data_IF_377228505284
#
_entry.id   IF_377228505284
#
_cell.length_a   1.000
_cell.length_b   1.000
_cell.length_c   1.000
_cell.angle_alpha   90.00
_cell.angle_beta   90.00
_cell.angle_gamma   90.00
#
_symmetry.space_group_name_H-M   'P 1'
#
loop_
_entity.id
_entity.type
_entity.pdbx_description
1 polymer ?
#
# COMPACT_ATOMS: atom_id res chain seq x y z
N UNK A 1 57.04 -19.33 22.24
CA UNK A 1 56.42 -19.09 21.35
C UNK A 1 55.32 -18.30 21.21
N UNK A 2 55.81 -16.87 20.60
CA UNK A 2 54.84 -15.63 21.24
C UNK A 2 54.56 -15.31 19.36
N UNK A 3 52.53 -15.80 19.96
CA UNK A 3 51.60 -15.34 18.74
C UNK A 3 51.42 -13.49 19.04
N UNK A 4 52.21 -12.77 18.26
CA UNK A 4 51.63 -11.52 18.21
C UNK A 4 50.54 -11.02 18.25
N UNK A 5 49.56 -10.39 19.27
CA UNK A 5 48.39 -9.91 19.11
C UNK A 5 48.26 -9.07 18.09
N UNK A 6 48.72 -8.56 17.48
CA UNK A 6 48.39 -7.48 16.34
C UNK A 6 47.48 -8.32 15.04
N UNK A 7 47.74 -9.52 15.38
CA UNK A 7 47.40 -10.02 14.02
C UNK A 7 45.66 -10.43 14.08
N UNK A 8 45.01 -10.61 15.16
CA UNK A 8 43.16 -11.07 15.66
C UNK A 8 42.85 -9.52 15.20
N UNK A 9 42.94 -8.52 16.05
CA UNK A 9 42.16 -7.27 16.01
C UNK A 9 41.83 -7.30 14.17
N UNK A 10 42.84 -7.05 13.52
CA UNK A 10 43.08 -6.73 11.76
C UNK A 10 41.72 -8.21 11.17
N UNK A 11 41.31 -9.08 11.79
CA UNK A 11 41.05 -9.96 11.43
C UNK A 11 39.46 -9.93 11.56
N UNK A 12 39.04 -9.00 13.04
CA UNK A 12 37.78 -8.74 13.34
C UNK A 12 37.49 -7.30 12.80
N UNK A 13 38.37 -6.55 12.70
CA UNK A 13 38.18 -5.82 11.69
C UNK A 13 37.57 -5.87 10.62
N UNK A 14 37.97 -6.17 9.37
CA UNK A 14 37.67 -7.66 7.88
C UNK A 14 36.57 -8.07 8.08
N UNK A 15 36.38 -8.58 9.10
CA UNK A 15 34.44 -9.34 9.11
C UNK A 15 33.90 -8.43 9.48
N UNK A 16 34.04 -7.54 10.57
CA UNK A 16 32.88 -6.54 10.88
C UNK A 16 32.88 -5.70 9.53
N UNK A 17 34.26 -5.40 8.70
CA UNK A 17 33.86 -4.57 7.16
C UNK A 17 33.09 -5.23 6.49
N UNK A 18 33.27 -6.39 6.74
CA UNK A 18 32.44 -7.74 5.74
C UNK A 18 30.74 -7.62 6.21
N UNK A 19 31.00 -7.70 7.15
CA UNK A 19 29.47 -7.86 7.81
C UNK A 19 28.27 -6.26 7.45
N UNK A 20 29.04 -5.28 7.57
CA UNK A 20 28.86 -3.63 7.43
C UNK A 20 28.48 -3.65 5.53
N UNK A 21 29.11 -4.19 5.17
CA UNK A 21 29.33 -4.55 3.69
C UNK A 21 27.83 -5.24 3.15
N UNK A 22 27.68 -6.00 3.66
CA UNK A 22 26.86 -7.15 3.33
C UNK A 22 25.46 -7.02 3.36
N UNK A 23 25.16 -6.08 4.52
CA UNK A 23 23.86 -5.38 4.75
C UNK A 23 23.69 -4.25 3.81
N UNK A 24 24.39 -3.62 3.66
CA UNK A 24 24.49 -2.43 2.58
C UNK A 24 24.50 -2.99 1.09
N UNK A 25 24.84 -3.98 0.76
CA UNK A 25 24.86 -4.63 -0.56
C UNK A 25 23.68 -5.35 -0.46
N UNK A 26 22.96 -6.03 0.58
CA UNK A 26 21.86 -6.80 0.39
C UNK A 26 20.39 -5.89 0.39
N UNK A 27 20.83 -4.55 0.98
CA UNK A 27 19.72 -3.37 0.46
C UNK A 27 19.12 -2.88 -0.98
N UNK A 28 20.48 -2.62 -1.63
CA UNK A 28 21.03 -2.54 -3.39
C UNK A 28 19.90 -3.91 -4.15
N UNK A 29 20.45 -4.95 -3.30
CA UNK A 29 20.33 -5.79 -4.21
C UNK A 29 18.50 -6.69 -3.60
N UNK A 30 18.20 -6.32 -2.74
CA UNK A 30 16.77 -6.91 -2.20
C UNK A 30 15.93 -5.74 -2.91
N UNK A 31 15.74 -4.30 -3.31
CA UNK A 31 14.90 -3.75 -4.49
C UNK A 31 15.88 -2.60 -5.13
N UNK A 32 16.62 -3.24 -6.13
CA UNK A 32 17.49 -2.57 -6.70
C UNK A 32 17.01 -2.94 -8.37
N UNK A 33 16.43 -1.90 -8.69
CA UNK A 33 16.56 -2.50 -10.28
C UNK A 33 17.85 -2.26 -11.05
N UNK A 34 17.54 -3.37 -12.00
CA UNK A 34 19.17 -3.15 -12.59
C UNK A 34 19.45 -1.91 -13.66
N UNK A 35 19.98 -1.16 -13.29
CA UNK A 35 20.22 0.22 -14.31
C UNK A 35 21.02 -0.44 -15.86
N UNK A 36 20.36 -1.43 -16.73
CA UNK A 36 20.39 -2.09 -17.86
C UNK A 36 19.46 -2.31 -18.61
N UNK A 37 17.96 -1.31 -17.61
CA UNK A 37 16.66 -1.74 -18.03
C UNK A 37 16.54 -0.62 -19.39
N UNK A 38 15.84 -1.19 -20.24
CA UNK A 38 15.11 0.11 -21.67
C UNK A 38 14.09 0.43 -20.38
N UNK A 39 13.89 2.08 -20.39
CA UNK A 39 12.81 2.74 -19.47
C UNK A 39 11.52 2.00 -20.63
N UNK A 40 10.50 1.85 -19.71
CA UNK A 40 9.12 1.82 -20.36
C UNK A 40 8.23 2.82 -19.92
N UNK A 41 7.80 3.63 -20.78
CA UNK A 41 6.85 4.74 -20.67
C UNK A 41 5.63 4.18 -20.28
N UNK A 42 5.40 3.20 -19.67
CA UNK A 42 4.03 3.04 -18.87
C UNK A 42 4.43 3.52 -17.40
N UNK A 43 5.97 3.17 -17.18
CA UNK A 43 5.87 3.36 -15.51
C UNK A 43 5.45 4.63 -14.88
N UNK A 44 5.25 5.58 -15.99
CA UNK A 44 4.81 6.95 -15.54
C UNK A 44 3.11 7.20 -15.72
N UNK A 45 2.78 6.47 -16.09
CA UNK A 45 1.19 6.22 -15.91
C UNK A 45 1.04 5.73 -14.93
N UNK A 46 -0.54 6.58 -14.88
CA UNK A 46 -1.95 6.34 -13.75
C UNK A 46 -2.07 4.93 -14.02
N UNK A 47 -1.91 4.25 -12.70
CA UNK A 47 -2.94 3.05 -11.93
C UNK A 47 -3.85 2.79 -11.19
N UNK A 48 -5.23 2.71 -11.44
CA UNK A 48 -6.33 2.90 -10.72
C UNK A 48 -6.57 2.02 -9.97
N UNK A 49 -6.91 1.89 -8.93
CA UNK A 49 -7.52 1.51 -7.66
C UNK A 49 -9.14 1.64 -7.48
N UNK A 50 -9.92 0.73 -6.98
CA UNK A 50 -11.16 1.09 -6.83
C UNK A 50 -11.38 0.16 -5.29
N UNK A 51 -11.78 1.37 -4.46
CA UNK A 51 -12.85 1.42 -3.37
C UNK A 51 -14.51 1.36 -3.53
N UNK A 52 -15.30 0.16 -2.71
CA UNK A 52 -16.27 0.17 -2.50
C UNK A 52 -16.67 -0.56 -1.28
N UNK A 53 -18.05 -0.19 -0.56
CA UNK A 53 -18.73 -0.33 0.51
C UNK A 53 -19.40 -1.33 0.26
N UNK A 54 -20.20 -2.06 1.06
CA UNK A 54 -21.85 -2.34 0.70
C UNK A 54 -23.23 -2.23 0.51
N UNK A 55 -22.79 -0.63 1.37
CA UNK A 55 -24.23 0.29 0.59
C UNK A 55 -23.42 1.89 1.28
N UNK A 56 -24.15 2.61 0.42
CA UNK A 56 -24.07 4.13 0.35
C UNK A 56 -24.52 4.46 1.56
N UNK A 57 -25.70 3.94 2.06
CA UNK A 57 -26.04 4.33 3.42
C UNK A 57 -24.99 4.25 4.62
N UNK A 58 -24.37 3.31 4.75
CA UNK A 58 -23.69 3.36 6.05
C UNK A 58 -22.48 4.48 6.01
N UNK A 59 -22.15 4.78 4.63
CA UNK A 59 -21.12 5.57 4.71
C UNK A 59 -21.87 7.43 4.73
N UNK A 60 -23.03 7.24 4.57
CA UNK A 60 -23.95 9.01 4.61
C UNK A 60 -24.45 9.05 6.00
N UNK A 61 -24.74 7.81 6.74
CA UNK A 61 -25.46 7.36 8.57
C UNK A 61 -24.36 7.65 9.39
N UNK A 62 -23.33 6.51 8.97
CA UNK A 62 -22.20 6.02 10.29
C UNK A 62 -20.81 6.61 9.77
N UNK A 63 -20.19 6.40 11.25
CA UNK A 63 -18.78 7.08 10.82
C UNK A 63 -18.21 6.24 9.48
N UNK A 64 -17.65 6.83 8.23
CA UNK A 64 -16.73 6.35 7.18
C UNK A 64 -15.96 6.09 7.07
N UNK A 65 -15.61 4.49 6.58
CA UNK A 65 -14.60 3.96 6.77
C UNK A 65 -13.42 4.64 5.85
N UNK A 66 -11.95 4.37 6.03
CA UNK A 66 -11.01 5.33 5.52
C UNK A 66 -10.15 3.63 5.35
N UNK A 67 -9.37 4.52 4.16
CA UNK A 67 -8.16 3.47 3.57
C UNK A 67 -7.26 4.28 3.50
N UNK A 68 -5.73 3.29 3.65
CA UNK A 68 -4.31 4.22 2.85
C UNK A 68 -4.07 3.19 1.78
N UNK A 69 -3.33 4.12 0.85
CA UNK A 69 -2.83 3.49 -0.43
C UNK A 69 -1.64 4.12 0.00
N UNK A 70 -0.61 3.31 0.57
CA UNK A 70 0.93 3.15 0.96
C UNK A 70 1.72 3.10 -0.20
N UNK A 71 2.67 3.64 -0.55
CA UNK A 71 3.69 3.00 -2.00
C UNK A 71 5.09 4.06 -2.07
N UNK A 72 5.69 2.93 -2.86
CA UNK A 72 6.93 4.15 -2.89
C UNK A 72 7.38 3.74 -4.01
N UNK A 73 7.96 4.63 -5.05
CA UNK A 73 8.34 4.75 -6.19
C UNK A 73 9.48 3.78 -6.37
N UNK A 74 9.77 2.71 -7.47
CA UNK A 74 10.98 2.50 -7.63
C UNK A 74 11.59 3.65 -8.85
N UNK A 75 13.40 3.37 -7.73
CA UNK A 75 14.41 4.38 -9.04
C UNK A 75 14.74 5.78 -8.26
N UNK A 76 15.31 6.37 -8.70
CA UNK A 76 16.23 8.17 -8.45
C UNK A 76 15.21 8.87 -9.19
N UNK A 77 14.27 8.42 -10.20
CA UNK A 77 13.80 9.51 -11.41
C UNK A 77 12.96 10.20 -10.51
N UNK A 78 12.43 11.09 -11.25
CA UNK A 78 11.46 12.38 -10.23
C UNK A 78 9.97 12.04 -11.34
N UNK A 79 8.88 11.53 -10.38
CA UNK A 79 7.87 11.33 -10.85
C UNK A 79 6.78 12.32 -10.94
N UNK A 80 5.70 12.37 -11.83
CA UNK A 80 4.07 13.41 -11.66
C UNK A 80 3.81 13.59 -10.37
N UNK A 81 3.71 13.81 -9.71
CA UNK A 81 3.90 13.24 -8.11
C UNK A 81 5.09 13.87 -7.57
N UNK A 82 6.01 13.84 -7.75
CA UNK A 82 7.68 14.87 -7.03
C UNK A 82 7.15 16.51 -7.47
N UNK A 83 5.82 16.99 -8.63
CA UNK A 83 5.72 18.43 -9.35
C UNK A 83 4.57 18.26 -8.73
N UNK A 84 3.81 17.93 -8.15
CA UNK A 84 2.74 18.43 -7.84
C UNK A 84 2.08 19.88 -6.97
N UNK A 85 3.62 20.38 -7.21
CA UNK A 85 3.05 22.00 -6.91
C UNK A 85 2.90 22.62 -8.00
N UNK A 86 2.98 21.94 -9.17
CA UNK A 86 3.13 22.44 -10.47
C UNK A 86 1.69 22.81 -10.64
N UNK A 87 0.96 21.58 -9.90
CA UNK A 87 -0.72 21.47 -9.94
C UNK A 87 -1.68 22.39 -8.94
N UNK A 88 -0.75 23.90 -8.62
CA UNK A 88 -1.35 24.85 -7.30
C UNK A 88 -1.38 25.83 -8.27
N UNK A 89 -2.29 26.33 -8.48
CA UNK A 89 -3.06 27.49 -8.64
C UNK A 89 -3.72 28.36 -7.71
N UNK A 90 -3.01 29.73 -7.08
CA UNK A 90 -3.91 30.61 -6.18
C UNK A 90 -4.64 29.56 -4.93
N UNK A 91 -3.60 28.71 -4.22
CA UNK A 91 -3.98 27.91 -3.20
C UNK A 91 -4.88 26.59 -3.90
N UNK A 92 -5.39 26.51 -4.83
CA UNK A 92 -5.99 25.39 -4.93
C UNK A 92 -5.54 24.80 -5.94
N UNK A 93 -5.43 23.39 -5.74
CA UNK A 93 -4.69 22.22 -6.42
C UNK A 93 -6.17 22.12 -7.23
N UNK A 94 -5.19 22.38 -8.40
CA UNK A 94 -6.15 21.91 -10.20
C UNK A 94 -5.67 20.71 -10.59
N UNK A 95 -4.98 19.77 -10.11
CA UNK A 95 -4.54 18.26 -10.75
C UNK A 95 -6.54 17.73 -10.49
N UNK A 96 -5.92 16.46 -11.92
CA UNK A 96 -7.55 16.16 -11.75
C UNK A 96 -7.79 15.07 -10.44
N UNK A 97 -9.23 15.42 -10.17
CA UNK A 97 -10.24 14.95 -8.78
C UNK A 97 -9.88 13.36 -9.15
N UNK A 98 -9.13 12.80 -8.08
CA UNK A 98 -9.27 11.72 -7.75
C UNK A 98 -7.85 10.81 -8.51
N UNK A 99 -7.15 11.78 -8.30
CA UNK A 99 -5.70 11.32 -8.46
C UNK A 99 -4.64 11.64 -7.07
N UNK A 100 -3.96 10.45 -6.88
CA UNK A 100 -3.17 10.65 -5.26
C UNK A 100 -2.27 11.48 -5.60
N UNK A 101 -2.10 12.83 -4.45
CA UNK A 101 -0.80 13.44 -4.17
C UNK A 101 0.42 12.69 -3.32
N UNK A 102 -0.23 11.58 -2.66
CA UNK A 102 0.87 11.06 -1.74
C UNK A 102 1.34 11.52 -0.73
N UNK A 103 0.75 12.74 -0.65
CA UNK A 103 0.99 13.84 0.49
C UNK A 103 0.10 13.90 1.56
N UNK A 104 -0.57 12.88 2.32
CA UNK A 104 -1.46 12.85 3.41
C UNK A 104 -1.35 12.25 4.42
N UNK A 105 -1.84 12.38 5.61
CA UNK A 105 -0.90 11.75 6.83
C UNK A 105 -1.96 10.66 6.72
N UNK A 106 -1.03 9.35 6.79
CA UNK A 106 -1.57 8.02 6.99
C UNK A 106 -2.96 8.11 8.09
N UNK A 107 -3.77 7.45 8.17
CA UNK A 107 -5.08 6.80 9.06
C UNK A 107 -4.17 5.98 9.79
N UNK A 108 -5.31 5.61 11.00
CA UNK A 108 -4.38 4.96 12.00
C UNK A 108 -3.20 4.29 12.40
N UNK A 109 -1.84 5.29 12.74
CA UNK A 109 -0.97 5.59 12.83
C UNK A 109 -0.87 4.90 14.39
N UNK A 110 -1.72 5.04 15.41
CA UNK A 110 -1.39 5.05 16.96
C UNK A 110 -2.72 4.39 17.46
N UNK A 111 -2.73 3.95 18.94
CA UNK A 111 -3.49 3.31 19.36
C UNK A 111 -4.56 4.06 19.76
N UNK A 112 -5.08 5.12 19.35
CA UNK A 112 -6.30 5.65 20.04
C UNK A 112 -7.08 5.49 19.42
N UNK A 113 -7.47 6.20 18.25
CA UNK A 113 -8.46 5.89 17.43
C UNK A 113 -9.07 4.77 16.42
N UNK A 114 -8.10 3.77 16.24
CA UNK A 114 -7.86 3.17 15.28
C UNK A 114 -7.77 1.65 15.98
N UNK A 115 -7.85 1.51 17.27
CA UNK A 115 -7.24 0.28 17.75
C UNK A 115 -8.29 -0.19 18.94
N UNK A 116 -9.26 -1.56 18.49
CA UNK A 116 -9.95 -2.16 19.70
C UNK A 116 -9.09 -2.65 20.18
N UNK A 117 -9.36 -2.89 21.37
CA UNK A 117 -8.87 -3.87 22.45
C UNK A 117 -8.83 -4.91 21.99
N UNK A 118 -7.19 -5.80 21.69
CA UNK A 118 -7.22 -7.35 21.70
C UNK A 118 -6.93 -7.40 19.89
N UNK A 119 -7.38 -6.01 19.30
CA UNK A 119 -6.74 -5.71 17.38
C UNK A 119 -5.86 -4.54 17.53
N UNK A 120 -4.62 -4.68 18.06
CA UNK A 120 -3.96 -3.40 18.08
C UNK A 120 -2.47 -3.93 17.71
N UNK A 121 -2.24 -3.93 16.47
CA UNK A 121 -1.12 -4.59 15.42
C UNK A 121 -1.09 -3.75 14.33
N UNK A 122 0.14 -3.75 13.75
CA UNK A 122 0.60 -3.72 12.40
C UNK A 122 -0.50 -5.03 11.84
N UNK A 123 -1.52 -4.42 10.52
CA UNK A 123 -1.83 -5.40 9.84
C UNK A 123 -3.23 -5.93 10.94
N UNK A 124 -3.35 -5.34 12.04
CA UNK A 124 -4.65 -5.69 13.01
C UNK A 124 -5.05 -4.42 13.50
N UNK A 125 -5.68 -3.16 12.52
CA UNK A 125 -6.37 -2.08 13.02
C UNK A 125 -4.83 -0.92 12.96
N UNK A 126 -3.68 -1.06 12.75
CA UNK A 126 -3.15 -0.25 13.03
C UNK A 126 -2.28 -0.39 11.99
N UNK A 127 -2.10 0.91 11.09
CA UNK A 127 -1.49 1.07 9.65
C UNK A 127 0.48 0.92 9.90
N UNK A 128 0.78 -0.02 8.82
CA UNK A 128 2.23 -0.04 8.69
C UNK A 128 2.92 1.72 8.52
N UNK A 129 2.31 2.21 7.94
CA UNK A 129 3.16 3.64 7.82
C UNK A 129 4.40 3.50 8.47
N UNK A 130 4.58 4.22 9.81
CA UNK A 130 5.60 3.91 10.55
C UNK A 130 6.77 3.32 10.45
N UNK A 131 5.65 1.66 10.18
CA UNK A 131 7.16 0.87 10.45
C UNK A 131 8.00 0.72 8.94
N UNK A 132 7.16 1.19 8.12
CA UNK A 132 7.61 1.42 6.62
C UNK A 132 8.67 2.68 6.59
N UNK A 133 7.89 3.57 7.22
CA UNK A 133 9.12 4.74 6.94
C UNK A 133 10.36 4.50 7.98
N UNK A 134 10.39 3.81 9.18
CA UNK A 134 11.20 2.92 9.46
C UNK A 134 12.37 2.29 8.98
N UNK A 135 11.55 1.48 8.47
CA UNK A 135 12.00 0.18 7.24
C UNK A 135 12.92 1.12 6.18
N UNK A 136 11.98 1.82 5.30
CA UNK A 136 12.73 3.02 4.09
C UNK A 136 12.65 4.03 4.16
N UNK A 137 14.03 4.56 5.72
CA UNK A 137 14.35 6.01 6.13
C UNK A 137 15.15 7.08 4.88
N UNK A 138 15.73 6.06 3.68
CA UNK A 138 15.83 7.14 2.31
C UNK A 138 15.36 7.00 1.28
N UNK A 139 14.07 6.83 1.45
CA UNK A 139 13.08 6.78 0.70
C UNK A 139 11.71 7.66 0.50
N UNK A 140 10.96 8.37 -0.06
CA UNK A 140 10.13 9.24 0.25
C UNK A 140 8.54 7.74 0.47
N UNK A 141 8.17 7.30 1.41
CA UNK A 141 7.03 6.83 2.00
C UNK A 141 5.99 7.98 1.65
N UNK A 142 5.37 7.59 0.78
CA UNK A 142 3.89 8.19 0.11
C UNK A 142 2.77 7.14 0.61
N UNK A 143 1.92 8.35 0.54
CA UNK A 143 0.36 7.64 1.52
C UNK A 143 -0.55 8.60 0.60
N UNK A 144 -1.87 8.19 0.10
CA UNK A 144 -2.78 8.31 -0.18
C UNK A 144 -3.57 8.32 1.64
N UNK A 145 -4.63 8.89 2.23
CA UNK A 145 -5.59 8.52 3.08
C UNK A 145 -7.06 9.07 3.00
N UNK A 146 -7.85 8.38 2.70
CA UNK A 146 -9.00 8.99 2.27
C UNK A 146 -10.41 7.69 2.44
N UNK A 147 -11.43 8.25 1.37
CA UNK A 147 -12.41 7.55 2.04
C UNK A 147 -13.44 6.82 0.91
N UNK A 148 -14.09 5.84 0.84
CA UNK A 148 -14.61 5.59 -0.40
C UNK A 148 -16.02 6.97 -0.36
N UNK A 149 -16.57 7.03 -1.69
CA UNK A 149 -17.38 7.98 -2.11
C UNK A 149 -18.65 7.35 -1.58
N UNK A 150 -19.61 8.00 -1.12
CA UNK A 150 -21.20 7.84 -0.93
C UNK A 150 -21.98 7.03 -1.45
N UNK A 151 -21.55 6.90 -2.68
CA UNK A 151 -22.58 6.65 -4.07
C UNK A 151 -23.29 5.31 -4.45
N UNK A 152 -22.56 4.39 -3.79
CA UNK A 152 -22.46 3.14 -3.40
C UNK A 152 -21.86 2.43 -4.77
N UNK A 153 -21.17 3.30 -5.77
CA UNK A 153 -20.52 2.68 -6.93
C UNK A 153 -18.95 3.18 -6.36
N UNK A 154 -17.92 1.77 -7.38
CA UNK A 154 -16.51 1.70 -6.92
C UNK A 154 -16.12 3.41 -7.24
N UNK A 155 -15.18 3.76 -5.74
CA UNK A 155 -15.07 4.84 -6.06
C UNK A 155 -13.05 4.78 -6.37
N UNK A 156 -13.15 5.50 -8.08
CA UNK A 156 -11.91 5.07 -8.46
C UNK A 156 -11.01 6.20 -7.65
N UNK A 157 -9.51 5.65 -7.40
CA UNK A 157 -8.24 6.58 -7.11
C UNK A 157 -7.18 5.98 -7.88
N UNK A 158 -6.16 7.20 -8.72
CA UNK A 158 -5.53 6.80 -9.79
C UNK A 158 -3.88 7.21 -9.05
N UNK A 159 -3.53 5.95 -8.78
CA UNK A 159 -1.92 5.75 -8.43
C UNK A 159 -0.82 6.85 -9.14
N UNK A 160 -0.35 8.22 -9.08
CA UNK A 160 0.38 8.52 -10.19
C UNK A 160 1.59 7.75 -11.02
N UNK A 161 1.44 6.57 -10.42
CA UNK A 161 2.91 6.01 -11.11
C UNK A 161 2.72 4.63 -11.37
N UNK A 162 3.08 3.90 -12.20
CA UNK A 162 3.02 1.84 -12.16
C UNK A 162 4.28 1.47 -11.57
N UNK A 163 5.34 2.26 -11.46
CA UNK A 163 7.04 1.63 -10.90
C UNK A 163 7.09 2.02 -9.46
N UNK A 164 6.65 0.94 -8.87
CA UNK A 164 6.77 0.95 -7.56
C UNK A 164 8.01 0.25 -7.07
N UNK A 165 8.09 0.21 -5.92
CA UNK A 165 9.22 -0.50 -5.02
C UNK A 165 8.47 -1.31 -3.90
N UNK A 166 7.30 -0.73 -3.37
CA UNK A 166 5.87 -1.45 -2.05
C UNK A 166 4.52 -0.62 -2.86
N UNK A 167 4.04 -1.25 -2.45
CA UNK A 167 2.23 -1.00 -2.59
C UNK A 167 1.68 -1.61 -1.77
N UNK A 168 1.16 -0.84 -0.89
CA UNK A 168 0.58 -1.00 0.48
C UNK A 168 -1.00 -0.50 -0.09
N UNK A 169 -2.10 -1.22 0.16
CA UNK A 169 -3.56 -1.19 0.60
C UNK A 169 -4.23 -1.78 2.03
N UNK A 170 -4.47 -0.37 2.68
CA UNK A 170 -5.26 -0.87 4.17
C UNK A 170 -6.34 -0.39 4.15
N UNK A 171 -7.71 -0.78 4.60
CA UNK A 171 -8.55 -0.71 4.65
C UNK A 171 -9.21 -0.77 5.72
N UNK A 172 -9.74 0.53 6.37
CA UNK A 172 -10.03 0.83 7.66
C UNK A 172 -11.80 0.70 7.80
N UNK A 173 -12.26 -0.03 8.56
CA UNK A 173 -13.72 0.49 8.81
C UNK A 173 -14.33 0.48 10.78
N UNK A 174 -15.24 1.56 10.93
CA UNK A 174 -15.28 1.52 12.40
C UNK A 174 -15.53 0.35 13.15
N UNK A 175 -15.50 -0.15 14.44
CA UNK A 175 -15.39 -1.16 14.71
C UNK A 175 -17.10 -1.05 15.38
N UNK A 176 -17.30 -2.68 14.95
CA UNK A 176 -19.02 -2.65 15.23
C UNK A 176 -18.75 -3.83 15.56
N UNK A 177 -18.76 -3.97 17.50
CA UNK A 177 -18.50 -5.33 18.25
C UNK A 177 -20.28 -5.48 18.55
N UNK A 178 -20.13 -6.70 19.24
CA UNK A 178 -22.00 -7.09 19.55
C UNK A 178 -23.04 -5.89 20.25
N UNK A 179 -23.79 -5.77 19.86
CA UNK A 179 -24.58 -4.43 19.86
C UNK A 179 -25.15 -4.13 21.22
N UNK A 180 -24.51 -2.58 20.97
CA UNK A 180 -24.86 -1.99 22.50
C UNK A 180 -23.78 -1.09 23.23
N UNK A 181 -22.50 -0.63 22.31
CA UNK A 181 -21.95 0.18 22.69
C UNK A 181 -21.34 1.40 21.43
N UNK A 182 -21.78 1.90 20.67
CA UNK A 182 -21.99 3.17 20.13
C UNK A 182 -22.20 4.54 20.92
N UNK A 183 -20.89 4.49 21.83
CA UNK A 183 -20.82 6.05 22.25
C UNK A 183 -20.34 6.40 21.63
N UNK A 184 -20.74 7.98 21.03
CA UNK A 184 -20.01 8.75 20.08
C UNK A 184 -18.68 9.34 20.43
N UNK A 185 -17.98 9.15 21.37
CA UNK A 185 -16.48 9.02 22.15
C UNK A 185 -15.62 7.96 21.64
N UNK A 186 -15.88 6.80 21.31
CA UNK A 186 -14.93 5.48 21.15
C UNK A 186 -15.50 5.04 19.42
N UNK A 187 -15.05 6.03 18.49
CA UNK A 187 -15.12 5.18 17.25
C UNK A 187 -14.25 4.69 16.94
N UNK A 188 -13.65 3.46 17.35
CA UNK A 188 -12.55 3.22 17.43
C UNK A 188 -12.58 2.17 15.84
N UNK A 189 -11.35 2.43 14.66
CA UNK A 189 -11.46 1.67 13.68
C UNK A 189 -10.95 0.43 13.69
N UNK A 190 -11.20 -1.13 12.95
CA UNK A 190 -10.14 -2.01 12.65
C UNK A 190 -10.10 -2.36 11.04
N UNK A 191 -9.31 -3.06 10.87
CA UNK A 191 -8.85 -3.04 9.16
C UNK A 191 -8.82 -4.44 8.82
N UNK A 192 -10.47 -4.94 8.69
CA UNK A 192 -10.81 -5.75 7.67
C UNK A 192 -9.94 -6.12 6.67
N UNK A 193 -9.12 -5.76 5.81
CA UNK A 193 -8.22 -6.02 4.47
C UNK A 193 -6.64 -4.99 4.90
N UNK A 194 -5.97 -5.80 4.57
CA UNK A 194 -4.64 -5.48 3.89
C UNK A 194 -4.33 -6.04 3.13
N UNK A 195 -3.15 -5.42 2.36
CA UNK A 195 -2.11 -5.83 1.39
C UNK A 195 -1.08 -5.11 0.95
N UNK A 196 0.04 -6.21 0.32
CA UNK A 196 1.18 -5.53 0.48
C UNK A 196 2.08 -6.60 -0.83
N UNK A 197 2.58 -5.60 -1.61
CA UNK A 197 3.83 -5.68 -2.94
C UNK A 197 5.17 -4.92 -2.73
N UNK A 198 5.68 -6.29 -3.03
CA UNK A 198 7.03 -5.17 -2.99
C UNK A 198 7.75 -5.75 -3.96
N UNK A 199 8.61 -5.11 -4.98
CA UNK A 199 9.79 -5.15 -5.84
C UNK A 199 10.24 -6.18 -5.78
N UNK A 200 10.54 -7.27 -6.85
CA UNK A 200 10.93 -8.40 -6.82
C UNK A 200 12.92 -8.36 -7.27
N UNK A 201 13.44 -6.74 -7.57
CA UNK A 201 14.19 -6.87 -8.19
C UNK A 201 14.22 -6.99 -9.65
N UNK A 202 13.41 -7.78 -10.41
CA UNK A 202 12.94 -8.07 -11.43
C UNK A 202 12.00 -7.63 -12.56
N UNK A 203 12.69 -5.58 -13.03
CA UNK A 203 12.41 -4.89 -13.64
C UNK A 203 11.26 -4.38 -12.39
N UNK A 204 10.00 -4.11 -12.87
CA UNK A 204 8.74 -3.75 -12.70
C UNK A 204 7.94 -4.59 -11.47
N UNK A 205 8.35 -6.15 -11.89
CA UNK A 205 7.53 -7.00 -11.25
C UNK A 205 7.30 -6.76 -9.69
N UNK A 206 6.20 -7.07 -9.09
CA UNK A 206 6.34 -7.30 -7.65
C UNK A 206 5.74 -8.56 -7.12
N UNK A 207 6.06 -9.10 -5.98
CA UNK A 207 5.33 -10.04 -5.20
C UNK A 207 5.00 -9.74 -4.11
N UNK A 208 3.45 -10.43 -3.76
CA UNK A 208 2.71 -9.90 -2.88
C UNK A 208 2.86 -10.87 -1.80
N UNK A 209 3.75 -10.08 -0.93
CA UNK A 209 4.43 -10.74 1.02
C UNK A 209 3.50 -10.43 1.92
N UNK A 210 2.35 -9.85 2.08
CA UNK A 210 1.66 -10.39 3.06
C UNK A 210 0.16 -9.61 2.69
N UNK A 211 -1.07 -10.55 3.29
CA UNK A 211 -2.16 -10.61 2.88
C UNK A 211 -3.04 -10.93 4.25
N UNK A 212 -3.55 -9.60 5.03
CA UNK A 212 -4.57 -9.95 6.70
C UNK A 212 -4.96 -8.92 6.46
N UNK A 213 -5.02 -8.78 7.90
CA UNK A 213 -6.82 -8.21 8.54
C UNK A 213 -7.23 -8.40 9.83
N UNK A 214 -8.55 -7.67 9.57
CA UNK A 214 -9.37 -8.15 11.00
C UNK A 214 -10.58 -8.77 10.79
N UNK A 215 -11.30 -9.07 9.77
CA UNK A 215 -12.38 -9.53 8.69
C UNK A 215 -13.14 -10.61 9.32
N UNK A 216 -14.03 -11.39 9.56
CA UNK A 216 -14.92 -11.63 9.90
C UNK A 216 -14.32 -13.53 10.21
N UNK A 217 -13.74 -14.27 11.08
CA UNK A 217 -13.52 -15.50 11.08
C UNK A 217 -11.88 -15.78 10.30
N UNK A 218 -11.34 -14.62 10.07
CA UNK A 218 -10.21 -14.45 9.51
C UNK A 218 -10.49 -15.10 7.45
N UNK A 219 -11.70 -14.68 7.36
CA UNK A 219 -12.53 -14.84 6.15
C UNK A 219 -11.61 -14.04 5.09
N UNK A 220 -10.40 -14.42 4.33
CA UNK A 220 -9.74 -14.52 2.87
C UNK A 220 -9.93 -14.63 1.43
N UNK A 221 -10.99 -15.51 1.83
CA UNK A 221 -11.18 -16.01 0.21
C UNK A 221 -11.66 -15.44 -0.96
N UNK A 222 -12.40 -14.50 -0.66
CA UNK A 222 -12.58 -13.22 -1.44
C UNK A 222 -11.52 -12.66 -2.08
N UNK A 223 -10.16 -12.50 -1.73
CA UNK A 223 -9.31 -11.49 -1.84
C UNK A 223 -7.97 -12.84 -2.71
N UNK A 224 -8.46 -12.50 -4.16
CA UNK A 224 -8.28 -13.27 -5.46
C UNK A 224 -7.23 -12.10 -5.79
N UNK A 225 -5.81 -12.17 -5.12
CA UNK A 225 -4.69 -10.56 -5.21
C UNK A 225 -3.42 -12.23 -6.16
N UNK A 226 -3.04 -12.02 -7.45
CA UNK A 226 -1.69 -12.94 -7.75
C UNK A 226 -0.77 -12.48 -7.14
N UNK A 227 0.15 -13.43 -6.74
CA UNK A 227 1.23 -13.57 -6.50
C UNK A 227 2.46 -12.41 -6.61
N UNK A 228 2.51 -12.81 -7.91
CA UNK A 228 3.17 -11.56 -8.78
C UNK A 228 2.41 -10.66 -10.01
N UNK A 229 2.65 -9.35 -9.68
CA UNK A 229 1.97 -8.58 -11.00
C UNK A 229 3.29 -7.85 -11.12
N UNK A 230 3.01 -7.23 -12.62
CA UNK A 230 3.44 -5.66 -13.14
C UNK A 230 2.12 -4.93 -13.56
N UNK A 231 2.44 -3.69 -12.52
CA UNK A 231 1.69 -2.72 -12.57
C UNK A 231 1.13 -2.33 -14.07
N UNK A 232 2.31 -2.25 -15.03
CA UNK A 232 2.25 -2.04 -16.62
C UNK A 232 1.29 -3.11 -17.44
N UNK A 233 1.25 -3.89 -16.91
CA UNK A 233 0.14 -5.05 -17.38
C UNK A 233 -1.49 -5.32 -17.07
N UNK A 234 -1.88 -4.86 -16.05
CA UNK A 234 -2.63 -4.70 -15.30
C UNK A 234 -3.95 -3.09 -16.01
N UNK A 235 -5.37 -3.80 -15.74
CA UNK A 235 -5.79 -2.44 -15.91
C UNK A 235 -6.10 -1.13 -14.83
N UNK A 236 -6.44 -2.15 -13.80
CA UNK A 236 -6.53 -1.53 -12.44
C UNK A 236 -6.47 -2.84 -10.95
N UNK A 237 -6.39 -2.22 -9.80
CA UNK A 237 -7.11 -3.40 -8.63
C UNK A 237 -8.20 -2.67 -8.29
N UNK A 238 -8.86 -3.40 -8.17
CA UNK A 238 -10.37 -3.09 -7.01
C UNK A 238 -10.34 -3.67 -5.71
N UNK A 239 -11.08 -2.99 -4.64
CA UNK A 239 -10.63 -3.80 -3.36
C UNK A 239 -12.41 -2.76 -2.98
N UNK A 240 -13.10 -4.26 -2.30
CA UNK A 240 -14.71 -3.90 -2.06
C UNK A 240 -14.58 -4.66 -0.50
N UNK A 241 -15.62 -5.07 -0.27
CA UNK A 241 -16.34 -5.70 1.57
C UNK A 241 -17.56 -5.54 0.79
N UNK A 242 -17.75 -6.52 1.44
CA UNK A 242 -19.50 -7.39 1.73
C UNK A 242 -19.37 -7.32 3.16
N UNK A 243 -20.59 -8.08 3.41
CA UNK A 243 -21.36 -8.17 4.76
C UNK A 243 -22.62 -9.30 4.35
N UNK A 244 -22.78 -10.70 5.27
CA UNK A 244 -23.34 -11.62 5.57
C UNK A 244 -24.32 -11.17 5.74
N UNK A 245 -25.08 -10.31 6.68
CA UNK A 245 -25.95 -9.89 7.88
C UNK A 245 -26.99 -8.41 7.08
N UNK A 246 -26.31 -7.71 6.34
CA UNK A 246 -26.55 -6.25 6.20
C UNK A 246 -26.56 -5.31 7.16
N UNK A 247 -26.42 -5.30 8.54
CA UNK A 247 -25.27 -4.62 9.38
C UNK A 247 -24.51 -3.80 9.28
N UNK A 248 -24.58 -2.43 9.16
CA UNK A 248 -23.11 -1.81 9.53
C UNK A 248 -22.43 -1.86 9.89
N UNK A 249 -21.00 -2.71 8.87
CA UNK A 249 -19.57 -2.88 9.62
C UNK A 249 -19.27 -3.93 10.48
N UNK A 250 -20.54 -5.09 10.63
CA UNK A 250 -20.57 -6.00 11.04
C UNK A 250 -20.10 -7.33 10.30
N UNK A 251 -19.56 -8.16 10.13
CA UNK A 251 -19.66 -9.51 9.58
C UNK A 251 -18.84 -9.49 8.33
N UNK A 252 -17.97 -8.32 7.95
CA UNK A 252 -17.41 -7.83 6.72
C UNK A 252 -16.55 -9.16 6.30
N UNK A 253 -16.71 -9.04 5.02
CA UNK A 253 -15.61 -9.91 4.25
C UNK A 253 -15.39 -9.09 3.29
N UNK A 254 -13.85 -9.07 3.27
CA UNK A 254 -13.01 -8.72 2.14
C UNK A 254 -12.99 -8.93 1.03
N UNK A 255 -12.54 -8.35 0.04
CA UNK A 255 -12.65 -8.52 -1.91
C UNK A 255 -11.30 -7.71 -2.41
N UNK A 256 -10.41 -8.41 -2.99
CA UNK A 256 -9.62 -7.72 -3.94
C UNK A 256 -9.52 -8.98 -4.91
N UNK A 257 -9.21 -7.80 -6.14
CA UNK A 257 -8.48 -8.51 -7.53
C UNK A 257 -7.74 -7.28 -8.39
N UNK A 258 -7.23 -8.11 -9.08
CA UNK A 258 -6.48 -7.50 -10.30
C UNK A 258 -7.67 -7.53 -11.67
N UNK A 259 -7.54 -6.68 -12.04
CA UNK A 259 -8.36 -6.01 -13.47
C UNK A 259 -7.51 -6.40 -14.63
N UNK A 260 -7.58 -7.02 -15.40
CA UNK A 260 -6.48 -7.40 -16.50
C UNK A 260 -7.39 -6.58 -17.32
N UNK A 261 -6.10 -6.25 -18.41
CA UNK A 261 -6.24 -5.77 -19.87
C UNK A 261 -6.96 -6.61 -20.88
N UNK A 262 -8.07 -5.85 -21.22
CA UNK A 262 -8.14 -6.22 -22.73
C UNK A 262 -7.19 -6.62 -23.90
N UNK A 263 -7.34 -7.55 -24.43
CA UNK A 263 -6.51 -7.90 -25.98
C UNK A 263 -6.42 -6.37 -26.61
N UNK A 264 -7.13 -5.70 -26.79
CA UNK A 264 -6.93 -4.58 -27.43
C UNK A 264 -6.01 -3.54 -26.29
N UNK A 265 -5.73 -3.25 -25.21
CA UNK A 265 -5.41 -2.73 -24.21
C UNK A 265 -3.82 -3.10 -24.29
N UNK A 266 -3.76 -4.29 -23.95
CA UNK A 266 -2.10 -5.65 -24.07
C UNK A 266 -1.54 -5.09 -25.46
N UNK A 267 -2.66 -5.42 -26.33
CA UNK A 267 -1.53 -4.47 -27.74
C UNK A 267 -1.13 -3.05 -27.61
N UNK A 268 -1.07 -2.29 -26.93
CA UNK A 268 -0.94 -1.21 -27.13
C UNK A 268 -0.22 -0.59 -26.31
N UNK A 269 0.80 -2.08 -25.12
CA UNK A 269 1.72 -2.35 -24.37
C UNK A 269 2.90 -2.00 -25.10
N UNK A 270 4.08 -0.94 -25.02
CA UNK A 270 5.31 -1.50 -25.72
C UNK A 270 6.24 -2.49 -25.53
N UNK A 271 6.88 -2.16 -26.31
CA UNK A 271 7.64 -3.73 -26.49
C UNK A 271 8.17 -4.13 -25.11
N UNK A 272 9.23 -2.59 -25.07
CA UNK A 272 9.55 -2.44 -23.38
C UNK A 272 9.23 -2.57 -22.45
N UNK A 273 8.00 -2.44 -22.32
CA UNK A 273 7.20 -2.70 -20.91
C UNK A 273 6.52 -4.13 -21.12
N UNK A 274 7.05 -4.91 -21.80
CA UNK A 274 6.57 -6.18 -21.53
C UNK A 274 7.23 -7.13 -20.99
#
# INVERSE_FOLDING_TARGET
MNIKKQNICQRALLLGALFLASVTAQGAQKYGLSDSLQYCELWDTFFPLSFQVPSADWVSTYARPKFNVIYISAGKRKHVDDYTDLYNIKNQFVWPSHLMSGLDTAFCQNSGNCVTKGKGSVGQGISAYKDLVAEFPDDDVKVLANAPSYEGDLTWYSLPIRYLKLLRVEFFTPYSGPVGVFTQSYNQYVEPLYFEYRATGNKDEMQLTAVGGTAAGANFNGVNLPEKIRLTSYAAIQVWLSSSTGDPWKTLLPYAHTVDMSDSQKALIPDNCK
#
